data_IF_963287364975
#
_entry.id   IF_963287364975
#
_cell.length_a   1.000
_cell.length_b   1.000
_cell.length_c   1.000
_cell.angle_alpha   90.00
_cell.angle_beta   90.00
_cell.angle_gamma   90.00
#
_symmetry.space_group_name_H-M   'P 1'
#
loop_
_entity.id
_entity.type
_entity.pdbx_description
1 polymer ?
#
# COMPACT_ATOMS: atom_id res chain seq x y z
N UNK A 1 -50.88 -7.02 20.85
CA UNK A 1 -49.82 -6.34 21.70
C UNK A 1 -48.63 -6.21 22.19
N UNK A 2 -47.44 -6.71 21.08
CA UNK A 2 -46.76 -6.36 21.07
C UNK A 2 -45.59 -6.04 22.26
N UNK A 3 -44.08 -6.31 21.63
CA UNK A 3 -43.17 -6.30 22.75
C UNK A 3 -42.58 -7.21 23.83
N UNK A 4 -41.13 -7.50 23.02
CA UNK A 4 -39.73 -7.03 22.64
C UNK A 4 -39.12 -7.86 22.36
N UNK A 5 -38.52 -7.60 21.88
CA UNK A 5 -37.06 -8.86 20.99
C UNK A 5 -36.35 -8.91 21.60
N UNK A 6 -35.38 -10.48 21.49
CA UNK A 6 -34.46 -10.70 21.51
C UNK A 6 -33.03 -9.79 21.46
N UNK A 7 -32.46 -10.17 22.50
CA UNK A 7 -31.49 -9.24 23.26
C UNK A 7 -30.07 -9.45 21.53
N UNK A 8 -30.26 -8.55 20.89
CA UNK A 8 -28.76 -8.67 20.37
C UNK A 8 -27.31 -8.76 20.74
N UNK A 9 -27.25 -10.05 20.79
CA UNK A 9 -25.68 -9.79 20.95
C UNK A 9 -25.05 -8.50 19.86
N UNK A 10 -24.35 -7.29 20.67
CA UNK A 10 -23.42 -6.26 19.80
C UNK A 10 -22.50 -7.17 19.88
N UNK A 11 -22.30 -7.66 18.33
CA UNK A 11 -20.61 -8.17 18.55
C UNK A 11 -19.94 -6.88 17.77
N UNK A 12 -19.48 -6.46 18.97
CA UNK A 12 -18.63 -4.62 18.49
C UNK A 12 -17.15 -5.02 18.23
N UNK A 13 -16.85 -4.78 17.43
CA UNK A 13 -15.49 -4.43 16.85
C UNK A 13 -14.88 -5.71 16.16
N UNK A 14 -15.23 -6.11 15.25
CA UNK A 14 -14.27 -6.62 13.49
C UNK A 14 -14.80 -5.82 12.46
N UNK A 15 -14.71 -4.43 12.79
CA UNK A 15 -14.12 -3.93 11.41
C UNK A 15 -12.55 -3.49 11.51
N UNK A 16 -11.81 -4.37 11.21
CA UNK A 16 -10.65 -4.36 10.76
C UNK A 16 -10.27 -3.42 9.28
N UNK A 17 -10.43 -1.86 9.96
CA UNK A 17 -9.85 -0.83 8.86
C UNK A 17 -8.19 -0.83 9.00
N UNK A 18 -7.96 -1.73 7.91
CA UNK A 18 -6.73 -1.21 7.42
C UNK A 18 -6.47 -2.01 6.52
N UNK A 19 -5.72 -1.76 4.99
CA UNK A 19 -4.72 -2.19 5.70
C UNK A 19 -3.25 -1.18 4.33
N UNK A 20 -3.85 0.01 4.12
CA UNK A 20 -3.18 0.43 3.05
C UNK A 20 -2.05 -0.75 2.19
N UNK A 21 -2.89 -1.32 1.44
CA UNK A 21 -3.34 -2.46 2.40
C UNK A 21 -2.70 -4.02 1.51
N UNK A 22 -1.87 -4.22 3.27
CA UNK A 22 -1.89 -5.80 3.22
C UNK A 22 -0.79 -6.04 4.26
N UNK A 23 -0.22 -5.63 5.17
CA UNK A 23 0.38 -5.73 6.21
C UNK A 23 -0.04 -6.26 7.36
N UNK A 24 -0.22 -7.75 7.65
CA UNK A 24 -1.12 -8.84 8.65
C UNK A 24 -0.09 -8.28 9.89
N UNK A 25 -1.61 -8.09 11.00
CA UNK A 25 -1.03 -8.32 12.33
C UNK A 25 -0.91 -9.61 12.43
N UNK A 26 0.12 -9.96 13.19
CA UNK A 26 0.28 -11.33 14.17
C UNK A 26 1.12 -11.13 15.38
N UNK A 27 0.39 -11.25 16.64
CA UNK A 27 0.92 -11.27 17.38
C UNK A 27 2.11 -12.29 17.86
N UNK A 28 3.08 -11.99 19.19
CA UNK A 28 3.67 -12.39 19.91
C UNK A 28 4.64 -13.49 19.70
N UNK A 29 5.87 -13.18 19.50
CA UNK A 29 7.13 -13.46 20.81
C UNK A 29 8.80 -14.26 20.43
N UNK A 30 9.49 -13.29 21.47
CA UNK A 30 11.03 -13.40 21.54
C UNK A 30 11.56 -13.55 20.42
N UNK A 31 12.96 -12.66 20.36
CA UNK A 31 13.88 -12.24 21.42
C UNK A 31 15.20 -11.74 20.76
N UNK A 32 15.67 -10.34 21.46
CA UNK A 32 16.57 -9.13 21.44
C UNK A 32 17.49 -9.64 20.11
N UNK A 33 18.49 -8.39 20.04
CA UNK A 33 18.84 -7.65 19.44
C UNK A 33 20.16 -8.15 18.65
N UNK A 34 20.08 -8.45 17.63
CA UNK A 34 21.11 -9.43 16.54
C UNK A 34 20.58 -9.13 14.85
N UNK A 35 21.82 -7.94 14.89
CA UNK A 35 21.55 -7.67 13.02
C UNK A 35 20.62 -8.35 12.41
N UNK A 36 19.72 -7.19 12.52
CA UNK A 36 18.58 -6.89 11.76
C UNK A 36 18.44 -7.91 10.29
N UNK A 37 17.65 -9.01 9.71
CA UNK A 37 17.36 -9.06 8.51
C UNK A 37 16.78 -7.77 7.80
N UNK A 38 17.08 -7.30 6.33
CA UNK A 38 16.70 -5.90 6.11
C UNK A 38 15.23 -6.07 6.11
N UNK A 39 14.55 -7.22 5.74
CA UNK A 39 13.06 -7.48 5.81
C UNK A 39 12.21 -7.36 6.89
N UNK A 40 12.95 -8.06 7.77
CA UNK A 40 12.64 -7.36 9.55
C UNK A 40 12.46 -6.44 9.98
N UNK A 41 13.88 -5.52 9.99
CA UNK A 41 14.02 -4.17 10.36
C UNK A 41 13.13 -3.08 9.40
N UNK A 42 12.75 -3.04 8.03
CA UNK A 42 11.98 -2.29 7.35
C UNK A 42 10.33 -2.87 7.56
N UNK A 43 9.88 -3.84 7.69
CA UNK A 43 8.96 -4.32 8.61
C UNK A 43 8.32 -4.17 9.67
N UNK A 44 9.28 -3.98 10.42
CA UNK A 44 8.96 -3.43 11.62
C UNK A 44 8.43 -1.68 11.33
N UNK A 45 9.38 -0.56 10.93
CA UNK A 45 9.43 0.73 10.66
C UNK A 45 7.96 0.95 9.82
N UNK A 46 8.03 -0.29 8.79
CA UNK A 46 6.71 0.83 7.89
C UNK A 46 5.01 -0.43 8.96
N UNK A 47 5.54 -0.40 10.00
CA UNK A 47 4.59 -1.46 10.79
C UNK A 47 4.27 0.29 11.70
N UNK A 48 4.95 0.73 12.44
CA UNK A 48 4.96 1.72 13.21
C UNK A 48 4.15 3.28 12.32
N UNK A 49 4.85 3.20 11.11
CA UNK A 49 4.72 4.59 10.55
C UNK A 49 2.87 3.71 9.81
N UNK A 50 2.41 2.93 9.27
CA UNK A 50 1.32 2.48 9.53
C UNK A 50 0.30 2.57 10.22
N UNK A 51 0.49 1.77 12.03
CA UNK A 51 -0.35 2.79 12.79
C UNK A 51 -0.16 4.09 13.25
N UNK A 52 0.95 5.14 13.26
CA UNK A 52 0.52 6.51 13.24
C UNK A 52 -0.38 7.03 11.91
N UNK A 53 -0.49 6.40 10.80
CA UNK A 53 -0.98 6.71 9.66
C UNK A 53 -2.59 6.13 9.81
N UNK A 54 -3.04 5.74 10.74
CA UNK A 54 -4.49 4.62 10.87
C UNK A 54 -5.74 5.33 10.10
N UNK A 55 -5.49 6.48 10.15
CA UNK A 55 -7.26 6.56 9.50
C UNK A 55 -6.82 7.23 8.02
N UNK A 56 -5.33 7.77 7.67
CA UNK A 56 -5.50 8.11 6.11
C UNK A 56 -5.17 6.83 5.38
N UNK A 57 -5.09 5.84 6.15
CA UNK A 57 -4.76 4.35 5.89
C UNK A 57 -6.06 3.62 5.01
N UNK A 58 -7.03 3.99 6.08
CA UNK A 58 -8.18 4.19 5.70
C UNK A 58 -8.73 4.33 4.51
N UNK A 59 -8.60 5.95 4.45
CA UNK A 59 -8.82 6.79 3.21
C UNK A 59 -8.41 6.28 1.83
N UNK A 60 -6.87 6.23 2.00
CA UNK A 60 -6.33 5.81 0.67
C UNK A 60 -7.05 4.54 0.47
N UNK A 61 -7.16 3.50 1.57
CA UNK A 61 -7.79 2.30 0.98
C UNK A 61 -9.38 2.46 0.08
N UNK A 62 -10.26 3.33 0.92
CA UNK A 62 -11.56 3.90 0.25
C UNK A 62 -11.13 4.45 -1.20
N UNK A 63 -10.31 5.70 -1.43
CA UNK A 63 -10.47 6.02 -2.69
C UNK A 63 -9.35 4.54 -3.66
N UNK A 64 -8.97 3.76 -3.25
CA UNK A 64 -8.19 2.75 -3.89
C UNK A 64 -9.51 1.68 -4.54
N UNK A 65 -10.60 1.49 -3.83
CA UNK A 65 -11.65 0.28 -3.85
C UNK A 65 -12.66 1.35 -4.24
N UNK A 66 -12.76 2.54 -4.50
CA UNK A 66 -13.96 3.48 -5.10
C UNK A 66 -13.93 2.76 -6.25
N UNK A 67 -15.63 2.39 -6.60
CA UNK A 67 -15.99 2.12 -8.22
C UNK A 67 -15.90 3.25 -9.45
N UNK A 68 -15.96 4.25 -9.04
CA UNK A 68 -16.29 5.44 -9.92
C UNK A 68 -15.19 6.21 -9.64
N UNK A 69 -14.66 7.08 -10.13
CA UNK A 69 -14.72 6.98 -11.54
C UNK A 69 -13.19 5.40 -11.41
N UNK A 70 -13.36 4.72 -12.77
CA UNK A 70 -12.72 3.85 -13.05
C UNK A 70 -11.05 4.12 -12.85
N UNK A 71 -10.12 3.62 -13.18
CA UNK A 71 -8.99 3.96 -12.92
C UNK A 71 -8.47 4.47 -14.65
N UNK A 72 -8.21 4.93 -14.97
CA UNK A 72 -7.16 4.89 -16.98
C UNK A 72 -6.12 3.64 -16.44
N UNK A 73 -5.36 3.59 -18.08
CA UNK A 73 -4.50 2.68 -18.11
C UNK A 73 -3.23 2.91 -17.68
N UNK A 74 -3.28 4.32 -18.02
CA UNK A 74 -2.03 5.06 -17.29
C UNK A 74 -2.03 4.88 -15.70
N UNK A 75 -2.94 5.27 -15.08
CA UNK A 75 -3.54 5.57 -13.67
C UNK A 75 -3.20 3.91 -12.76
N UNK A 76 -3.42 2.97 -13.57
CA UNK A 76 -3.58 1.71 -12.68
C UNK A 76 -2.31 0.84 -12.77
N UNK A 77 -1.32 1.65 -14.02
CA UNK A 77 -0.25 1.22 -14.51
C UNK A 77 0.93 1.67 -12.66
N UNK A 78 0.40 2.85 -13.14
CA UNK A 78 0.83 3.88 -11.72
C UNK A 78 1.09 3.36 -10.35
N UNK A 79 -0.03 2.83 -10.79
CA UNK A 79 -0.34 2.12 -9.20
C UNK A 79 0.41 1.55 -8.54
N UNK A 80 0.47 0.08 -9.67
CA UNK A 80 0.78 -0.96 -9.51
C UNK A 80 2.71 -0.80 -9.66
N UNK A 81 3.38 0.29 -9.90
CA UNK A 81 4.32 0.66 -10.15
C UNK A 81 4.93 1.45 -8.66
N UNK A 82 3.92 2.27 -8.15
CA UNK A 82 4.10 2.76 -6.77
C UNK A 82 4.28 1.86 -5.61
N UNK A 83 2.80 0.82 -6.15
CA UNK A 83 3.17 -0.33 -5.07
C UNK A 83 4.32 -1.07 -4.98
N UNK A 84 5.39 -1.20 -5.81
CA UNK A 84 6.44 -2.24 -6.00
C UNK A 84 7.49 -1.31 -5.44
N UNK A 85 7.49 -0.11 -5.10
CA UNK A 85 8.50 1.07 -4.30
C UNK A 85 8.60 0.28 -3.07
N UNK A 86 9.91 -0.08 -2.53
CA UNK A 86 10.30 -0.94 -1.25
C UNK A 86 11.57 -0.01 -0.91
N UNK A 87 12.13 -0.26 -0.28
CA UNK A 87 13.00 0.62 0.83
C UNK A 87 14.48 -0.72 0.87
N UNK A 88 13.85 -2.05 0.50
CA UNK A 88 14.86 -2.81 0.32
C UNK A 88 14.89 -3.30 -1.24
N UNK A 89 16.12 -3.58 -1.32
CA UNK A 89 16.92 -4.50 -2.60
C UNK A 89 16.52 -5.86 -2.47
N UNK A 90 15.89 -6.34 -3.49
CA UNK A 90 15.37 -7.52 -3.86
C UNK A 90 16.66 -8.78 -4.84
N UNK A 91 16.68 -10.06 -4.21
CA UNK A 91 17.20 -10.66 -5.35
C UNK A 91 17.15 -10.57 -6.43
N UNK A 92 17.96 -10.15 -7.88
CA UNK A 92 17.51 -10.45 -8.60
C UNK A 92 16.67 -9.24 -9.31
N UNK A 93 16.86 -7.62 -8.74
CA UNK A 93 16.06 -6.86 -8.96
C UNK A 93 14.37 -7.68 -9.40
N UNK A 94 13.74 -8.23 -8.19
CA UNK A 94 12.61 -8.73 -8.78
C UNK A 94 11.56 -9.02 -7.40
N UNK A 95 10.72 -7.90 -7.78
CA UNK A 95 9.72 -7.66 -6.91
C UNK A 95 8.83 -8.72 -6.14
N UNK A 96 8.68 -8.40 -4.81
CA UNK A 96 8.17 -9.96 -3.86
C UNK A 96 6.47 -10.01 -4.59
N UNK A 97 5.92 -8.50 -4.77
CA UNK A 97 4.22 -8.57 -5.39
C UNK A 97 4.03 -8.89 -6.98
N UNK A 98 5.16 -8.94 -7.92
CA UNK A 98 4.82 -9.93 -8.99
C UNK A 98 4.97 -11.37 -9.04
N UNK A 99 5.56 -11.94 -8.07
CA UNK A 99 5.09 -13.23 -7.54
C UNK A 99 4.64 -13.74 -6.85
N UNK A 100 3.85 -13.07 -5.94
CA UNK A 100 3.00 -12.84 -5.26
C UNK A 100 1.71 -12.92 -5.90
N UNK A 101 1.74 -12.53 -7.16
CA UNK A 101 0.39 -12.63 -8.09
C UNK A 101 -0.15 -14.19 -8.38
N UNK A 102 1.17 -14.81 -9.11
CA UNK A 102 0.47 -16.17 -9.24
C UNK A 102 -0.18 -17.09 -8.31
N UNK A 103 0.72 -16.96 -7.59
CA UNK A 103 -0.10 -17.49 -5.73
C UNK A 103 -1.61 -17.49 -5.40
N UNK A 104 -1.43 -16.02 -5.57
CA UNK A 104 -3.47 -15.58 -5.39
C UNK A 104 -3.94 -15.63 -5.80
N UNK A 105 -3.82 -15.43 -7.65
CA UNK A 105 -4.90 -14.86 -8.55
C UNK A 105 -4.51 -16.01 -9.48
N UNK A 106 -5.09 -17.33 -8.92
CA UNK A 106 -4.92 -18.44 -9.68
C UNK A 106 -6.57 -19.09 -9.64
N UNK A 107 -7.09 -20.45 -10.27
CA UNK A 107 -8.48 -20.40 -10.28
C UNK A 107 -9.44 -20.03 -10.35
N UNK A 108 -10.40 -19.69 -9.27
CA UNK A 108 -12.04 -18.82 -9.10
C UNK A 108 -11.49 -17.09 -9.18
N UNK A 109 -9.73 -17.17 -8.90
CA UNK A 109 -9.20 -15.51 -8.77
C UNK A 109 -8.42 -14.83 -9.95
N UNK A 110 -8.63 -16.13 -11.26
CA UNK A 110 -7.72 -15.72 -12.34
C UNK A 110 -8.44 -14.19 -13.17
N UNK A 111 -7.62 -13.24 -13.90
CA UNK A 111 -7.89 -12.29 -14.68
C UNK A 111 -8.47 -12.99 -15.86
N UNK A 112 -10.04 -12.28 -16.52
CA UNK A 112 -10.15 -12.78 -17.66
C UNK A 112 -9.40 -13.33 -18.78
N UNK A 113 -9.68 -13.96 -19.50
CA UNK A 113 -8.44 -14.27 -20.45
C UNK A 113 -9.05 -13.10 -21.94
N UNK A 114 -7.32 -12.51 -22.09
CA UNK A 114 -7.69 -12.30 -23.64
C UNK A 114 -7.31 -10.39 -22.88
N UNK A 115 -7.91 -9.85 -22.14
CA UNK A 115 -8.40 -8.42 -21.57
C UNK A 115 -6.31 -7.99 -21.51
N UNK A 116 -6.35 -6.70 -22.05
CA UNK A 116 -5.34 -5.60 -21.75
C UNK A 116 -4.79 -5.45 -20.66
N UNK A 117 -3.21 -5.54 -20.20
CA UNK A 117 -2.80 -5.16 -18.81
C UNK A 117 -3.61 -4.55 -18.30
N UNK A 118 -4.32 -3.52 -18.65
CA UNK A 118 -4.50 -2.40 -17.65
C UNK A 118 -6.00 -2.97 -17.15
N UNK A 119 -6.47 -3.97 -17.62
CA UNK A 119 -7.53 -4.46 -17.75
C UNK A 119 -7.33 -5.69 -16.41
N UNK A 120 -6.27 -6.43 -16.35
CA UNK A 120 -5.75 -7.07 -15.73
C UNK A 120 -5.44 -6.54 -14.39
N UNK A 121 -4.27 -5.87 -14.25
CA UNK A 121 -4.32 -4.71 -12.99
C UNK A 121 -5.58 -4.03 -12.52
N UNK A 122 -6.45 -3.98 -13.19
CA UNK A 122 -7.82 -3.45 -12.40
C UNK A 122 -8.69 -4.41 -11.75
N UNK A 123 -8.70 -5.54 -12.21
CA UNK A 123 -9.27 -7.23 -11.94
C UNK A 123 -8.54 -7.23 -10.90
N UNK A 124 -7.01 -7.64 -10.54
CA UNK A 124 -6.17 -7.25 -9.40
C UNK A 124 -6.44 -6.55 -8.29
N UNK A 125 -7.14 -5.34 -8.20
CA UNK A 125 -7.31 -4.15 -7.65
C UNK A 125 -8.75 -4.70 -7.10
N UNK A 126 -9.31 -5.23 -7.80
CA UNK A 126 -10.98 -5.06 -7.52
C UNK A 126 -11.39 -6.32 -6.85
N UNK A 127 -10.62 -7.42 -7.03
CA UNK A 127 -10.50 -8.73 -6.76
C UNK A 127 -10.16 -8.84 -4.89
N UNK A 128 -9.01 -7.73 -4.76
CA UNK A 128 -8.44 -7.20 -2.88
C UNK A 128 -9.28 -6.42 -2.41
N UNK A 129 -10.09 -5.76 -3.23
CA UNK A 129 -10.84 -5.07 -2.71
C UNK A 129 -12.23 -6.02 -2.01
N UNK A 130 -13.06 -6.86 -3.06
CA UNK A 130 -13.88 -7.52 -3.31
C UNK A 130 -14.02 -8.32 -2.20
N UNK A 131 -13.15 -9.25 -2.05
CA UNK A 131 -12.61 -10.75 -1.59
C UNK A 131 -11.57 -10.69 -0.26
N UNK A 132 -12.40 -10.28 0.68
CA UNK A 132 -11.62 -10.56 1.66
C UNK A 132 -10.44 -11.90 2.20
N UNK A 133 -11.08 -12.98 1.83
CA UNK A 133 -10.40 -14.24 1.56
C UNK A 133 -8.75 -14.03 0.65
N UNK A 134 -9.06 -13.33 -0.53
CA UNK A 134 -8.11 -13.11 -1.45
C UNK A 134 -7.17 -11.96 -0.83
N UNK A 135 -7.55 -11.31 0.14
CA UNK A 135 -6.88 -10.57 0.83
C UNK A 135 -6.09 -10.78 1.84
N UNK A 136 -6.74 -11.89 2.40
CA UNK A 136 -5.62 -12.43 3.36
C UNK A 136 -4.25 -13.03 2.71
N UNK A 137 -4.79 -13.95 1.95
CA UNK A 137 -3.87 -14.58 0.90
C UNK A 137 -2.53 -13.89 0.55
N UNK A 138 -3.25 -12.90 0.18
CA UNK A 138 -2.15 -11.83 -0.47
C UNK A 138 -1.16 -11.21 0.46
N UNK A 139 -1.75 -10.76 2.00
CA UNK A 139 -0.87 -10.67 2.93
C UNK A 139 0.21 -12.02 2.94
N UNK A 140 -0.27 -12.58 2.95
CA UNK A 140 0.54 -14.16 3.55
C UNK A 140 1.72 -14.59 2.37
N UNK A 141 1.42 -14.14 1.00
CA UNK A 141 1.94 -14.81 -0.18
C UNK A 141 3.08 -13.44 0.16
N UNK A 142 2.79 -11.98 0.03
CA UNK A 142 3.51 -11.08 -0.39
C UNK A 142 4.59 -10.99 0.88
N UNK A 143 4.58 -11.80 1.99
CA UNK A 143 5.13 -11.35 3.27
C UNK A 143 6.11 -12.78 2.87
N UNK A 144 5.83 -14.03 2.48
CA UNK A 144 6.60 -14.90 2.39
C UNK A 144 7.69 -14.48 1.09
N UNK A 145 7.07 -13.69 0.28
CA UNK A 145 8.12 -13.73 -1.00
C UNK A 145 9.38 -12.59 -0.61
N UNK A 146 8.79 -11.35 0.62
CA UNK A 146 9.47 -10.40 1.12
C UNK A 146 10.94 -11.31 1.52
N UNK A 147 10.46 -11.73 2.37
CA UNK A 147 11.33 -12.91 3.25
C UNK A 147 12.32 -13.40 2.80
N UNK A 148 11.84 -13.94 1.63
CA UNK A 148 12.83 -15.23 0.92
C UNK A 148 13.80 -14.52 0.16
N UNK A 149 13.62 -13.23 -0.64
CA UNK A 149 14.12 -12.38 -1.36
C UNK A 149 14.95 -11.04 -0.62
N UNK A 150 14.50 -10.73 0.61
CA UNK A 150 15.34 -9.59 0.76
C UNK A 150 16.65 -9.78 0.58
N UNK A 151 17.29 -8.63 0.31
CA UNK A 151 19.16 -9.11 0.22
C UNK A 151 19.71 -7.92 1.08
N UNK A 152 19.49 -6.45 0.66
CA UNK A 152 20.29 -5.73 1.38
C UNK A 152 19.40 -4.20 1.15
N UNK A 153 19.31 -3.13 1.99
CA UNK A 153 18.91 -1.75 2.13
C UNK A 153 19.43 -1.38 0.73
N UNK A 154 18.74 -0.57 0.29
CA UNK A 154 18.50 0.59 -0.58
C UNK A 154 19.51 1.89 0.17
N UNK A 155 21.09 2.29 -0.18
CA UNK A 155 21.32 3.22 0.12
C UNK A 155 20.98 4.19 0.44
N UNK A 156 21.10 4.75 1.56
CA UNK A 156 20.64 5.34 2.95
C UNK A 156 19.20 4.96 3.59
N UNK A 157 18.35 3.94 3.17
CA UNK A 157 17.43 3.63 4.08
C UNK A 157 17.76 2.41 4.76
N UNK A 158 19.01 2.13 5.34
CA UNK A 158 19.35 1.38 6.17
C UNK A 158 19.48 1.94 8.01
N UNK A 159 18.41 3.17 8.15
CA UNK A 159 18.04 4.19 8.59
C UNK A 159 16.41 4.20 9.69
N UNK A 160 15.82 4.30 10.85
CA UNK A 160 15.11 4.66 10.53
C UNK A 160 14.16 5.51 9.74
N UNK A 161 15.13 7.10 10.06
CA UNK A 161 14.89 7.69 9.47
C UNK A 161 14.83 8.08 7.87
N UNK A 162 15.95 7.65 6.93
CA UNK A 162 15.85 6.96 5.76
C UNK A 162 14.81 6.40 5.51
N UNK A 163 14.14 4.96 5.70
CA UNK A 163 13.20 4.64 5.76
C UNK A 163 11.37 5.19 5.90
N UNK A 164 11.76 6.26 6.98
CA UNK A 164 10.85 6.94 7.13
C UNK A 164 10.24 8.14 5.97
N UNK A 165 11.53 8.52 5.53
CA UNK A 165 11.56 9.41 4.30
C UNK A 165 11.14 8.73 3.36
N UNK A 166 11.21 7.53 2.69
CA UNK A 166 11.19 6.58 2.04
C UNK A 166 9.44 6.27 1.73
N UNK A 167 8.99 6.45 3.10
CA UNK A 167 7.56 5.83 3.54
C UNK A 167 6.58 6.87 3.09
N UNK A 168 7.04 8.10 3.34
CA UNK A 168 6.18 9.70 3.11
C UNK A 168 6.39 9.56 2.05
N UNK A 169 7.42 10.05 1.17
CA UNK A 169 7.21 10.18 -0.32
C UNK A 169 6.61 8.68 -1.23
N UNK A 170 6.15 7.93 -1.04
CA UNK A 170 5.86 6.46 -0.93
C UNK A 170 4.06 7.47 -1.17
N UNK A 171 3.62 7.26 0.02
CA UNK A 171 2.06 7.77 0.91
C UNK A 171 1.91 9.00 -0.43
N UNK A 172 2.83 9.86 -0.21
CA UNK A 172 2.41 11.46 -1.47
C UNK A 172 2.05 10.82 -2.65
N UNK A 173 3.15 10.07 -3.75
CA UNK A 173 2.86 9.76 -5.27
C UNK A 173 1.22 8.47 -5.09
N UNK A 174 0.85 8.04 -4.01
CA UNK A 174 -0.01 7.26 -3.68
C UNK A 174 -1.43 8.23 -3.65
N UNK A 175 -1.02 9.31 -2.81
CA UNK A 175 -2.54 10.64 -2.77
C UNK A 175 -2.53 11.09 -4.39
N UNK A 176 -1.02 11.53 -4.72
CA UNK A 176 -1.17 12.54 -5.50
C UNK A 176 -1.64 11.96 -7.28
N UNK A 177 -1.64 10.58 -7.17
CA UNK A 177 -2.08 9.47 -8.48
C UNK A 177 -3.81 9.33 -7.81
N UNK A 178 -4.31 9.17 -6.85
CA UNK A 178 -5.52 8.68 -6.66
C UNK A 178 -6.41 10.29 -6.84
N UNK A 179 -5.92 11.26 -6.07
CA UNK A 179 -6.43 13.01 -6.72
C UNK A 179 -6.08 13.13 -8.18
N UNK A 180 -5.63 12.73 -9.02
CA UNK A 180 -5.73 12.92 -10.06
C UNK A 180 -6.24 11.83 -10.98
N UNK A 181 -6.57 11.11 -10.75
CA UNK A 181 -7.66 10.01 -11.09
C UNK A 181 -8.98 10.23 -10.57
N UNK A 182 -8.96 11.05 -10.00
CA UNK A 182 -10.69 12.09 -9.52
C UNK A 182 -11.22 10.99 -8.50
N UNK A 183 -10.44 10.36 -7.95
CA UNK A 183 -10.64 9.21 -6.55
C UNK A 183 -10.49 9.63 -4.84
N UNK A 184 -9.85 11.02 -5.12
CA UNK A 184 -9.76 11.43 -3.70
C UNK A 184 -10.04 12.67 -4.09
N UNK A 185 -10.48 13.65 -2.79
CA UNK A 185 -11.12 15.17 -3.40
C UNK A 185 -9.75 15.84 -2.39
N UNK A 186 -9.42 17.15 -3.08
CA UNK A 186 -8.58 17.87 -2.93
C UNK A 186 -8.29 17.83 -1.34
N UNK A 187 -9.39 18.45 -0.81
CA UNK A 187 -9.86 18.51 1.13
C UNK A 187 -9.13 17.46 1.26
N UNK A 188 -9.18 15.76 0.89
CA UNK A 188 -8.55 15.06 1.83
C UNK A 188 -7.75 14.40 1.35
N UNK A 189 -7.13 14.98 -0.24
CA UNK A 189 -5.62 14.75 -0.08
C UNK A 189 -4.71 15.84 0.57
N UNK A 190 -4.93 16.91 1.04
CA UNK A 190 -4.10 17.79 1.77
C UNK A 190 -4.11 17.35 3.51
N UNK A 191 -5.90 16.81 3.46
CA UNK A 191 -5.61 15.96 5.33
C UNK A 191 -4.71 15.17 5.09
N UNK A 192 -4.18 14.21 4.02
CA UNK A 192 -3.62 12.79 4.37
C UNK A 192 -1.85 13.83 4.09
N UNK A 193 -1.21 14.20 3.27
CA UNK A 193 0.34 14.70 2.69
C UNK A 193 0.56 16.01 3.62
N UNK A 194 -0.55 16.92 3.70
CA UNK A 194 -0.46 18.20 4.18
C UNK A 194 -0.35 19.49 3.34
N UNK A 195 -1.04 20.88 2.95
CA UNK A 195 -0.99 21.86 2.08
C UNK A 195 0.15 22.08 1.34
N UNK A 196 1.51 21.98 1.69
CA UNK A 196 2.52 22.19 1.87
C UNK A 196 2.80 21.44 0.79
N UNK A 197 2.98 20.00 0.73
CA UNK A 197 3.13 19.13 -0.28
C UNK A 197 2.51 19.01 -1.08
N UNK A 198 1.08 19.03 -1.24
CA UNK A 198 -0.07 19.09 -2.04
C UNK A 198 0.12 20.19 -3.20
N UNK A 199 0.14 21.09 -2.57
CA UNK A 199 0.42 22.55 -3.37
C UNK A 199 1.72 22.52 -4.47
N UNK A 200 3.00 22.17 -3.51
CA UNK A 200 3.76 21.92 -4.34
C UNK A 200 3.82 21.10 -5.51
N UNK A 201 3.07 20.04 -5.22
CA UNK A 201 2.93 18.98 -6.35
C UNK A 201 2.10 19.52 -7.17
N UNK A 202 0.94 20.44 -6.98
CA UNK A 202 -0.13 21.28 -8.16
C UNK A 202 1.00 21.85 -9.22
N UNK A 203 2.38 22.55 -8.39
CA UNK A 203 2.87 23.72 -8.81
C UNK A 203 3.34 22.90 -10.28
N UNK A 204 3.93 21.52 -10.21
CA UNK A 204 5.18 21.09 -10.64
C UNK A 204 4.26 20.34 -11.99
N UNK A 205 2.88 19.65 -11.59
CA UNK A 205 2.58 18.71 -12.10
C UNK A 205 1.58 19.61 -13.33
N UNK A 206 0.98 20.86 -12.59
CA UNK A 206 -0.30 21.28 -13.85
C UNK A 206 -1.07 20.52 -14.57
N UNK A 207 -1.23 20.54 -15.52
CA UNK A 207 -2.44 19.35 -16.16
C UNK A 207 -1.88 18.17 -16.56
N UNK A 208 -0.70 17.66 -16.30
CA UNK A 208 0.09 16.60 -17.06
C UNK A 208 -0.19 15.60 -16.31
N UNK A 209 -0.47 14.33 -16.75
CA UNK A 209 -0.89 12.98 -16.34
C UNK A 209 0.47 12.58 -15.61
N UNK A 210 0.39 12.17 -14.16
CA UNK A 210 1.57 12.33 -13.31
C UNK A 210 2.59 10.92 -13.70
N UNK A 211 3.97 10.77 -13.41
CA UNK A 211 4.82 9.46 -13.92
C UNK A 211 5.74 9.65 -13.05
N UNK A 212 5.90 9.05 -11.86
CA UNK A 212 6.52 8.61 -10.85
C UNK A 212 7.54 7.87 -11.04
N UNK A 213 8.53 8.59 -10.05
CA UNK A 213 9.51 8.26 -9.81
C UNK A 213 10.09 7.79 -8.75
N UNK A 214 10.49 6.56 -8.21
CA UNK A 214 11.17 5.63 -7.14
C UNK A 214 11.74 6.47 -6.06
N UNK A 215 11.09 6.95 -4.87
CA UNK A 215 12.02 7.96 -4.42
C UNK A 215 13.28 7.54 -3.74
N UNK A 216 14.67 8.14 -3.52
CA UNK A 216 15.59 7.72 -2.73
C UNK A 216 15.69 7.61 -1.06
N UNK A 217 16.08 6.99 -0.61
CA UNK A 217 16.22 7.00 0.74
C UNK A 217 17.26 7.82 1.10
N UNK A 218 16.83 9.39 1.43
CA UNK A 218 17.89 10.49 2.23
C UNK A 218 17.18 10.85 3.18
N UNK A 219 18.27 10.87 3.96
CA UNK A 219 18.23 11.16 5.17
C UNK A 219 18.46 13.03 4.92
N UNK A 220 17.33 14.20 5.64
CA UNK A 220 17.93 15.61 5.44
C UNK A 220 19.10 15.46 6.01
N UNK A 221 20.36 15.65 5.27
CA UNK A 221 21.12 16.50 5.33
C UNK A 221 21.21 17.28 7.20
N UNK A 222 22.01 16.54 8.40
CA UNK A 222 22.32 17.43 9.17
C UNK A 222 22.99 18.16 9.30
N UNK A 223 22.09 19.75 8.97
CA UNK A 223 22.46 20.99 9.39
C UNK A 223 22.58 20.97 10.92
#
# INVERSE_FOLDING_TARGET
MMGGKIGRFVLAAASVGCAVVMLGPGASAANEPSKEDPSSFAGSVEKKFAESNTDHNGDLREALCAKKPEFSDHGIGQWWKIYGWEPVRYKDDILPYREAIPVVFTGDNEPPMGGSAGETQRFYVRTLCDKPSVQRDWVAALKDEKEKRAATFKPGCDTEEGILHYLRAKLEAQVELLFSEKRMTEEKAMEIIGDTAFNDWKDQSGDKKPNFTEPTCTAASSE
#
